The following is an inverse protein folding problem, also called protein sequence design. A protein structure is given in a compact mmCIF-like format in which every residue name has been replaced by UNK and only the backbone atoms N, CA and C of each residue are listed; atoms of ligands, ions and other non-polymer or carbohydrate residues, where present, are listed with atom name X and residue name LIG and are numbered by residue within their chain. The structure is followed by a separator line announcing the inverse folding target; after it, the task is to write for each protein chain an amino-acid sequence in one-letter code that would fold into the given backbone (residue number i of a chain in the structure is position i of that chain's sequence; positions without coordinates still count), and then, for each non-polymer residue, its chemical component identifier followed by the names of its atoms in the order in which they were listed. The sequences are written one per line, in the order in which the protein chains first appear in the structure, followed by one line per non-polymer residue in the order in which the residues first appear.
data_IF_324636881714
#
_entry.id   IF_324636881714
#
_cell.length_a   1.000
_cell.length_b   1.000
_cell.length_c   1.000
_cell.angle_alpha   90.00
_cell.angle_beta   90.00
_cell.angle_gamma   90.00
#
_symmetry.space_group_name_H-M   'P 1'
#
loop_
_entity.id
_entity.type
_entity.pdbx_description
1 polymer ?
#
# COMPACT_ATOMS: atom_id res chain seq x y z
N UNK A 1 -29.57 -89.59 35.38
CA UNK A 1 -28.24 -89.58 34.02
C UNK A 1 -27.17 -89.39 34.43
N UNK A 2 -26.12 -90.69 33.82
CA UNK A 2 -24.85 -90.64 34.05
C UNK A 2 -23.73 -89.28 33.44
N UNK A 3 -23.08 -89.00 34.15
CA UNK A 3 -21.59 -88.07 33.78
C UNK A 3 -21.33 -88.62 32.24
N UNK A 4 -20.67 -89.74 32.27
CA UNK A 4 -20.51 -90.49 31.31
C UNK A 4 -21.30 -89.81 29.73
N UNK A 5 -22.48 -89.89 29.61
CA UNK A 5 -23.28 -89.26 28.53
C UNK A 5 -22.61 -88.00 27.93
N UNK A 6 -22.63 -87.24 29.12
CA UNK A 6 -22.37 -85.74 28.38
C UNK A 6 -21.12 -85.60 28.34
N UNK A 7 -20.34 -86.61 28.08
CA UNK A 7 -18.59 -86.83 27.54
C UNK A 7 -18.58 -85.99 25.75
N UNK A 8 -19.46 -86.26 25.36
CA UNK A 8 -19.98 -86.00 23.85
C UNK A 8 -20.11 -84.77 23.96
N UNK A 9 -21.07 -84.29 24.62
CA UNK A 9 -21.53 -82.86 24.18
C UNK A 9 -20.30 -81.89 25.27
N UNK A 10 -19.47 -82.30 26.25
CA UNK A 10 -17.92 -81.62 26.54
C UNK A 10 -17.12 -81.69 25.22
N UNK A 11 -16.92 -82.80 24.22
CA UNK A 11 -16.23 -82.13 23.30
C UNK A 11 -16.65 -81.46 22.08
N UNK A 12 -17.39 -81.52 21.73
CA UNK A 12 -18.40 -80.33 21.28
C UNK A 12 -18.35 -78.94 21.37
N UNK A 13 -18.15 -78.65 22.51
CA UNK A 13 -18.34 -77.72 23.51
C UNK A 13 -16.94 -77.18 23.13
N UNK A 14 -15.64 -77.48 23.51
CA UNK A 14 -14.48 -77.07 23.00
C UNK A 14 -13.98 -76.85 21.64
N UNK A 15 -15.18 -77.71 20.68
CA UNK A 15 -15.20 -77.17 19.43
C UNK A 15 -16.12 -76.20 18.60
N UNK A 16 -16.99 -75.11 20.20
CA UNK A 16 -17.58 -74.80 19.86
C UNK A 16 -19.02 -74.85 18.45
N UNK A 17 -19.29 -76.21 18.30
CA UNK A 17 -19.79 -76.75 17.16
C UNK A 17 -21.61 -76.96 18.53
N UNK A 18 -21.51 -76.57 18.99
CA UNK A 18 -22.94 -76.83 20.14
C UNK A 18 -24.34 -76.47 19.46
N UNK A 19 -25.24 -77.00 19.52
CA UNK A 19 -26.41 -76.41 19.28
C UNK A 19 -27.27 -76.22 20.55
N UNK A 20 -28.73 -75.04 20.22
CA UNK A 20 -29.13 -74.19 21.38
C UNK A 20 -29.16 -75.01 22.33
N UNK A 21 -30.01 -76.30 21.96
CA UNK A 21 -30.59 -77.29 22.65
C UNK A 21 -29.81 -78.39 22.95
N UNK A 22 -28.35 -78.50 22.58
CA UNK A 22 -27.64 -79.46 23.19
C UNK A 22 -27.00 -78.26 24.24
N UNK A 23 -26.96 -77.22 24.24
CA UNK A 23 -26.61 -76.40 25.64
C UNK A 23 -27.43 -76.37 26.94
N UNK A 24 -28.46 -75.74 26.35
CA UNK A 24 -29.61 -76.20 27.82
C UNK A 24 -29.59 -77.40 28.40
N UNK A 25 -29.41 -78.74 27.52
CA UNK A 25 -29.02 -79.80 27.99
C UNK A 25 -28.09 -79.91 29.08
N UNK A 26 -26.69 -79.22 28.64
CA UNK A 26 -25.24 -79.24 29.09
C UNK A 26 -25.38 -78.44 30.66
N UNK A 27 -26.11 -77.45 30.45
CA UNK A 27 -25.84 -76.08 31.51
C UNK A 27 -27.20 -76.92 33.07
N UNK A 28 -28.05 -77.42 32.28
CA UNK A 28 -28.83 -78.60 33.64
C UNK A 28 -28.11 -79.11 33.98
N UNK A 29 -27.31 -80.37 33.46
CA UNK A 29 -26.64 -80.84 34.14
C UNK A 29 -25.74 -80.74 34.56
N UNK A 30 -24.39 -79.47 34.33
CA UNK A 30 -23.61 -78.50 35.03
C UNK A 30 -24.16 -78.24 36.62
N UNK A 31 -25.38 -77.68 37.10
CA UNK A 31 -26.46 -77.01 37.96
C UNK A 31 -26.65 -78.06 38.79
N UNK A 32 -26.33 -79.38 38.20
CA UNK A 32 -26.74 -80.69 39.09
C UNK A 32 -26.10 -81.49 39.49
N UNK A 33 -24.42 -81.48 39.29
CA UNK A 33 -23.55 -82.29 39.21
C UNK A 33 -21.79 -81.32 38.97
N UNK A 34 -21.91 -82.00 40.65
CA UNK A 34 -20.51 -81.17 40.94
C UNK A 34 -18.97 -81.43 39.91
N UNK A 35 -19.37 -82.95 39.56
CA UNK A 35 -17.80 -83.47 38.55
C UNK A 35 -18.04 -82.53 37.32
N UNK A 36 -18.98 -82.28 36.68
CA UNK A 36 -19.26 -81.52 35.58
C UNK A 36 -18.97 -79.94 35.67
N UNK A 37 -19.36 -79.12 36.94
CA UNK A 37 -18.66 -78.17 37.59
C UNK A 37 -17.55 -77.74 37.40
N UNK A 38 -16.74 -79.20 38.43
CA UNK A 38 -15.39 -78.91 38.29
C UNK A 38 -14.57 -78.80 36.94
N UNK A 39 -14.98 -79.71 36.34
CA UNK A 39 -14.53 -79.75 34.34
C UNK A 39 -14.53 -78.49 34.00
N UNK A 40 -15.77 -77.82 34.06
CA UNK A 40 -16.24 -76.18 33.52
C UNK A 40 -14.87 -75.28 34.13
N UNK A 41 -14.74 -75.23 35.42
CA UNK A 41 -13.78 -74.86 36.04
C UNK A 41 -12.38 -75.19 35.70
N UNK A 42 -11.86 -75.65 34.99
CA UNK A 42 -10.73 -76.20 35.09
C UNK A 42 -10.38 -75.53 33.53
N UNK A 43 -11.54 -76.15 32.47
CA UNK A 43 -11.70 -75.59 31.59
C UNK A 43 -11.58 -73.70 31.07
N UNK A 44 -12.33 -73.32 31.85
CA UNK A 44 -12.50 -71.67 32.21
C UNK A 44 -10.63 -71.18 32.65
N UNK A 45 -10.09 -72.14 33.89
CA UNK A 45 -9.34 -71.61 34.16
C UNK A 45 -7.36 -71.67 32.79
N UNK A 46 -7.94 -73.05 32.04
CA UNK A 46 -7.26 -73.32 30.93
C UNK A 46 -7.19 -71.76 29.70
N UNK A 47 -8.54 -71.55 29.78
CA UNK A 47 -8.92 -70.21 28.50
C UNK A 47 -9.12 -68.99 29.46
N UNK A 48 -8.26 -68.55 30.24
CA UNK A 48 -8.02 -67.21 30.96
C UNK A 48 -7.36 -66.13 29.51
N UNK A 49 -7.42 -65.23 29.01
CA UNK A 49 -6.66 -64.60 28.14
C UNK A 49 -5.90 -64.58 28.48
N UNK A 50 -5.08 -64.43 27.45
CA UNK A 50 -3.61 -63.86 26.66
C UNK A 50 -3.25 -62.53 27.28
N UNK A 51 -2.28 -62.83 28.68
CA UNK A 51 -2.21 -61.59 29.54
C UNK A 51 -1.23 -61.20 28.69
N UNK A 52 -1.95 -60.04 28.37
CA UNK A 52 -0.81 -58.85 27.34
C UNK A 52 0.32 -58.65 28.42
N UNK A 53 1.86 -58.97 27.98
CA UNK A 53 2.31 -58.48 29.37
C UNK A 53 2.87 -57.28 29.20
N UNK A 54 2.66 -56.42 30.35
CA UNK A 54 2.46 -54.71 30.52
C UNK A 54 4.53 -54.99 30.46
N UNK A 55 5.02 -53.66 29.85
CA UNK A 55 6.33 -53.95 29.59
C UNK A 55 7.17 -53.96 31.09
N UNK A 56 8.38 -54.66 31.10
CA UNK A 56 8.93 -54.69 32.38
C UNK A 56 9.03 -53.02 32.97
N UNK A 57 8.94 -53.22 34.79
CA UNK A 57 8.67 -52.14 35.23
C UNK A 57 10.56 -51.10 35.03
N UNK A 58 11.23 -52.04 34.44
CA UNK A 58 12.77 -51.22 34.71
C UNK A 58 13.34 -51.01 33.42
N UNK A 59 12.55 -50.69 32.34
CA UNK A 59 12.49 -49.80 31.10
C UNK A 59 12.96 -48.13 31.47
N UNK A 60 14.42 -47.91 31.96
CA UNK A 60 14.91 -46.44 31.91
C UNK A 60 14.51 -46.21 30.34
N UNK A 61 13.33 -45.79 29.59
CA UNK A 61 13.30 -45.48 28.49
C UNK A 61 13.57 -43.54 28.94
N UNK A 62 14.54 -42.99 27.97
CA UNK A 62 14.64 -41.78 27.99
C UNK A 62 13.70 -40.82 27.84
N UNK A 63 12.68 -40.30 28.82
CA UNK A 63 11.55 -40.13 28.27
C UNK A 63 11.50 -38.59 27.74
N UNK A 64 12.81 -38.16 28.19
CA UNK A 64 12.96 -36.84 27.94
C UNK A 64 13.37 -36.76 26.60
N UNK A 65 14.46 -37.89 26.34
CA UNK A 65 14.73 -37.85 24.44
C UNK A 65 13.31 -37.91 23.72
N UNK A 66 12.62 -38.86 23.83
CA UNK A 66 11.87 -39.51 23.10
C UNK A 66 10.47 -38.02 23.10
N UNK A 67 10.12 -37.45 24.40
CA UNK A 67 9.02 -36.03 24.38
C UNK A 67 10.25 -35.31 23.73
N UNK A 68 11.21 -34.83 23.65
CA UNK A 68 11.77 -33.95 22.86
C UNK A 68 12.02 -34.12 21.21
N UNK A 69 12.09 -35.63 21.04
CA UNK A 69 12.30 -35.81 19.51
C UNK A 69 10.75 -35.79 19.08
N UNK A 70 9.63 -36.26 19.90
CA UNK A 70 8.34 -35.55 19.45
C UNK A 70 7.57 -34.34 18.66
N UNK A 71 8.34 -33.85 19.84
CA UNK A 71 8.31 -32.18 19.87
C UNK A 71 8.69 -31.59 18.94
N UNK A 72 9.68 -32.34 18.45
CA UNK A 72 11.26 -31.72 17.18
C UNK A 72 10.32 -32.01 16.31
N UNK A 73 9.31 -33.53 16.34
CA UNK A 73 8.97 -33.80 15.01
C UNK A 73 7.62 -32.89 14.72
N UNK A 74 6.79 -32.77 15.99
CA UNK A 74 5.57 -32.23 15.58
C UNK A 74 6.25 -30.44 15.05
N UNK A 75 7.02 -30.10 15.77
CA UNK A 75 7.61 -28.93 15.44
C UNK A 75 7.48 -28.48 13.99
N UNK A 76 9.05 -29.60 13.35
CA UNK A 76 8.82 -29.99 12.08
C UNK A 76 7.44 -30.23 10.98
N UNK A 77 6.76 -30.87 11.92
CA UNK A 77 5.33 -30.98 10.48
C UNK A 77 4.73 -29.58 10.56
N UNK A 78 4.75 -29.16 11.66
CA UNK A 78 4.07 -27.68 11.93
C UNK A 78 4.67 -26.62 10.80
N UNK A 79 6.08 -26.65 11.04
CA UNK A 79 6.85 -25.88 10.20
C UNK A 79 6.62 -26.51 8.41
N UNK A 80 6.33 -27.43 8.08
CA UNK A 80 6.35 -28.04 7.25
C UNK A 80 4.95 -26.86 6.37
N UNK A 81 3.96 -27.29 7.32
CA UNK A 81 2.77 -26.65 6.80
C UNK A 81 2.92 -25.41 6.64
N UNK A 82 3.39 -24.50 7.68
CA UNK A 82 3.19 -23.29 7.67
C UNK A 82 4.42 -22.72 5.71
N UNK A 83 5.31 -23.69 5.87
CA UNK A 83 5.90 -23.27 4.49
C UNK A 83 5.38 -23.35 3.26
N UNK A 84 4.34 -24.52 3.26
CA UNK A 84 3.52 -25.12 2.14
C UNK A 84 1.83 -23.77 2.33
N UNK A 85 2.10 -23.46 3.16
CA UNK A 85 0.68 -22.12 3.44
C UNK A 85 1.61 -21.25 2.64
N UNK A 86 2.60 -20.59 3.14
CA UNK A 86 3.36 -19.80 2.73
C UNK A 86 3.76 -19.54 1.27
N UNK A 87 3.96 -20.66 0.71
CA UNK A 87 4.57 -20.94 -0.84
C UNK A 87 3.04 -20.91 -1.50
N UNK A 88 2.06 -21.48 -1.00
CA UNK A 88 0.78 -21.28 -1.78
C UNK A 88 0.40 -19.82 -1.68
N UNK A 89 0.36 -19.40 -0.59
CA UNK A 89 0.09 -17.61 -0.20
C UNK A 89 0.32 -16.86 -1.36
N UNK A 90 2.56 -16.95 -1.73
CA UNK A 90 3.18 -16.26 -2.66
C UNK A 90 2.21 -16.59 -3.65
N UNK A 91 2.04 -17.80 -4.47
CA UNK A 91 1.66 -17.94 -5.51
C UNK A 91 -0.13 -17.24 -5.84
N UNK A 92 -0.62 -17.75 -5.09
CA UNK A 92 -1.72 -16.94 -5.31
C UNK A 92 -2.05 -15.42 -5.27
N UNK A 93 -0.97 -14.82 -4.66
CA UNK A 93 -0.73 -13.17 -4.71
C UNK A 93 0.05 -13.01 -5.86
N UNK A 94 1.36 -13.35 -6.34
CA UNK A 94 1.44 -13.43 -7.52
C UNK A 94 0.38 -13.58 -9.11
N UNK A 95 -0.70 -14.36 -8.72
CA UNK A 95 -1.29 -14.53 -9.22
C UNK A 95 -2.51 -13.75 -9.44
N UNK A 96 -3.12 -12.88 -8.46
CA UNK A 96 -3.75 -11.80 -7.99
C UNK A 96 -3.45 -10.31 -8.40
N UNK A 97 -2.44 -10.51 -8.61
CA UNK A 97 -1.49 -9.33 -8.82
C UNK A 97 -0.95 -8.66 -10.16
N UNK A 98 -0.47 -10.17 -10.97
CA UNK A 98 -0.09 -10.31 -11.84
C UNK A 98 -1.39 -10.79 -13.42
N UNK A 99 -2.16 -11.49 -12.77
CA UNK A 99 -3.05 -12.12 -13.42
C UNK A 99 -3.90 -10.82 -14.30
N UNK A 100 -4.16 -10.86 -15.78
CA UNK A 100 -4.90 -9.83 -16.37
C UNK A 100 -3.27 -8.37 -16.81
N UNK A 101 -2.21 -8.78 -17.49
CA UNK A 101 -1.70 -8.32 -17.66
C UNK A 101 -0.68 -7.23 -16.31
N UNK A 102 -0.82 -7.32 -15.41
CA UNK A 102 0.12 -6.83 -14.17
C UNK A 102 -1.03 -5.28 -13.76
N UNK A 103 -2.29 -5.52 -14.21
CA UNK A 103 -3.08 -4.30 -13.75
C UNK A 103 -3.34 -3.89 -12.73
N UNK A 104 -3.52 -4.90 -11.82
CA UNK A 104 -3.75 -4.02 -10.21
C UNK A 104 -2.15 -4.24 -9.47
N UNK A 105 -1.16 -4.40 -9.87
CA UNK A 105 0.27 -4.18 -9.92
C UNK A 105 0.26 -2.78 -10.36
N UNK A 106 0.11 -2.20 -12.08
CA UNK A 106 0.18 -0.91 -12.18
C UNK A 106 -0.77 0.08 -11.54
N UNK A 107 -2.09 -0.40 -10.87
CA UNK A 107 -2.93 0.75 -9.95
C UNK A 107 -2.28 0.74 -8.76
N UNK A 108 -1.40 -0.51 -8.18
CA UNK A 108 -1.02 -0.19 -6.64
C UNK A 108 0.49 1.02 -6.97
N UNK A 109 0.43 0.83 -8.14
CA UNK A 109 1.88 2.23 -8.20
C UNK A 109 1.42 3.50 -8.91
N UNK A 110 0.55 3.15 -9.79
CA UNK A 110 0.29 4.61 -10.40
C UNK A 110 -0.83 5.01 -9.24
N UNK A 111 -1.07 5.17 -7.99
CA UNK A 111 -2.48 5.76 -7.40
C UNK A 111 -1.62 6.16 -6.63
N UNK A 112 -0.87 5.87 -6.17
CA UNK A 112 0.15 6.59 -4.99
C UNK A 112 1.01 7.60 -5.98
N UNK A 113 1.57 7.40 -6.76
CA UNK A 113 2.43 8.11 -8.02
C UNK A 113 1.35 9.24 -7.59
N UNK A 114 0.87 9.34 -9.09
CA UNK A 114 -0.22 10.42 -9.33
C UNK A 114 -0.58 11.22 -7.90
N UNK A 115 -1.11 10.48 -6.87
CA UNK A 115 -1.22 11.15 -5.05
C UNK A 115 -0.16 12.14 -4.74
N UNK A 116 0.97 11.67 -4.71
CA UNK A 116 2.32 12.16 -4.51
C UNK A 116 2.43 13.85 -5.37
N UNK A 117 2.78 13.28 -6.81
CA UNK A 117 2.69 14.33 -7.71
C UNK A 117 1.27 15.80 -7.73
N UNK A 118 0.53 15.08 -7.13
CA UNK A 118 -0.69 16.15 -7.49
C UNK A 118 -1.01 17.13 -5.91
N UNK A 119 -0.32 16.38 -4.67
CA UNK A 119 -0.62 16.57 -3.30
C UNK A 119 1.07 17.59 -2.82
N UNK A 120 1.89 16.99 -3.40
CA UNK A 120 3.30 17.81 -3.12
C UNK A 120 3.84 18.62 -4.49
N UNK A 121 3.87 19.95 -4.12
CA UNK A 121 4.11 20.75 -5.54
C UNK A 121 5.68 20.61 -5.96
N UNK A 122 6.30 20.13 -7.21
CA UNK A 122 7.41 20.05 -7.80
C UNK A 122 7.75 18.45 -7.57
N UNK A 123 7.15 17.95 -7.32
CA UNK A 123 7.54 16.43 -6.84
C UNK A 123 7.22 15.47 -7.94
N UNK A 124 8.47 14.47 -8.56
CA UNK A 124 8.14 13.88 -9.23
C UNK A 124 8.37 12.10 -9.07
N UNK A 125 7.79 11.32 -9.43
CA UNK A 125 8.28 9.62 -8.90
C UNK A 125 9.11 9.59 -9.67
N UNK A 126 10.59 9.43 -9.75
CA UNK A 126 11.56 8.60 -11.39
C UNK A 126 11.99 7.42 -11.10
N UNK A 127 11.57 6.94 -9.56
CA UNK A 127 12.31 5.45 -9.12
C UNK A 127 11.45 4.40 -8.00
N UNK A 128 12.04 3.77 -7.69
CA UNK A 128 11.21 3.05 -6.85
C UNK A 128 10.59 1.24 -7.72
N UNK A 129 10.17 0.87 -6.53
CA UNK A 129 9.61 -1.03 -6.95
C UNK A 129 8.87 -1.17 -6.13
N UNK A 130 7.77 -2.29 -6.94
CA UNK A 130 6.68 -3.12 -6.31
C UNK A 130 7.36 -4.47 -5.98
N UNK A 131 7.37 -5.15 -4.76
CA UNK A 131 7.35 -6.09 -4.42
C UNK A 131 6.17 -7.47 -4.51
N UNK A 132 5.87 -7.60 -4.76
CA UNK A 132 4.64 -9.16 -3.98
C UNK A 132 5.25 -9.76 -2.74
N UNK A 133 4.17 -9.70 -1.63
CA UNK A 133 4.58 -10.67 -0.94
C UNK A 133 3.32 -11.75 -0.73
N UNK A 134 3.49 -13.00 0.03
CA UNK A 134 2.75 -14.18 0.33
C UNK A 134 1.03 -13.28 1.22
N UNK A 135 -0.27 -13.79 0.84
CA UNK A 135 -0.78 -13.64 1.42
C UNK A 135 -1.68 -11.75 1.04
N UNK A 136 -1.54 -11.55 -0.05
CA UNK A 136 -2.05 -10.40 -1.10
C UNK A 136 -1.85 -9.43 -0.78
N UNK A 137 -0.37 -9.38 -0.42
CA UNK A 137 0.69 -7.90 0.50
C UNK A 137 1.66 -7.85 -0.99
N UNK A 138 1.33 -6.18 -0.70
CA UNK A 138 3.00 -5.52 -1.70
C UNK A 138 3.60 -4.57 -0.45
N UNK A 139 4.79 -4.69 -1.19
CA UNK A 139 5.55 -3.32 -0.60
C UNK A 139 5.97 -2.59 -2.08
N UNK A 140 5.40 -1.39 -1.88
CA UNK A 140 6.50 -0.08 -2.50
C UNK A 140 7.19 1.01 -2.28
N UNK A 141 7.90 1.13 -2.66
CA UNK A 141 8.96 2.25 -2.40
C UNK A 141 8.79 3.13 -3.85
N UNK A 142 8.90 4.68 -3.42
CA UNK A 142 8.86 5.63 -4.48
C UNK A 142 9.71 6.62 -4.32
N UNK A 143 10.74 6.95 -4.83
CA UNK A 143 11.48 7.96 -5.02
C UNK A 143 11.58 8.85 -5.73
N UNK A 144 11.46 10.23 -4.73
CA UNK A 144 10.88 11.10 -5.11
C UNK A 144 11.79 12.53 -5.38
N UNK A 145 11.70 12.70 -6.80
CA UNK A 145 12.63 13.67 -6.62
C UNK A 145 11.94 15.26 -7.24
N UNK A 146 12.59 16.91 -7.16
CA UNK A 146 12.16 17.42 -7.77
C UNK A 146 13.41 18.45 -8.57
N UNK A 147 12.29 19.37 -9.54
CA UNK A 147 13.56 19.85 -10.34
C UNK A 147 13.72 21.62 -10.12
N UNK A 148 15.06 21.59 -9.93
CA UNK A 148 15.37 22.96 -9.63
C UNK A 148 16.47 23.28 -10.82
N UNK A 149 16.27 23.72 -11.89
CA UNK A 149 17.27 24.34 -12.65
C UNK A 149 16.65 23.11 -13.79
N UNK A 150 17.68 22.92 -14.76
CA UNK A 150 17.70 21.50 -15.45
C UNK A 150 17.93 20.29 -14.41
N UNK A 151 18.19 19.92 -13.49
CA UNK A 151 18.74 19.03 -12.68
C UNK A 151 17.63 18.61 -11.51
N UNK A 152 17.43 17.26 -11.68
CA UNK A 152 16.70 16.58 -10.84
C UNK A 152 17.01 16.30 -9.07
N UNK A 153 16.85 16.88 -8.11
CA UNK A 153 17.29 16.65 -7.35
C UNK A 153 16.10 15.63 -6.14
N UNK A 154 16.83 14.92 -5.40
CA UNK A 154 16.19 13.85 -4.71
C UNK A 154 15.57 15.00 -3.11
N UNK A 155 14.58 14.02 -3.10
CA UNK A 155 13.46 14.96 -2.66
C UNK A 155 13.36 13.56 -1.21
N UNK A 156 13.09 12.80 -1.50
CA UNK A 156 12.46 11.85 -0.34
C UNK A 156 12.16 10.25 -0.84
N UNK A 157 12.11 9.63 -0.03
CA UNK A 157 11.40 8.15 -0.62
C UNK A 157 9.90 7.90 0.40
N UNK A 158 8.81 7.47 -0.06
CA UNK A 158 7.86 7.15 -0.10
C UNK A 158 7.29 5.70 0.33
N UNK A 159 7.48 4.88 1.47
CA UNK A 159 7.38 3.44 1.35
C UNK A 159 5.52 3.33 1.78
N UNK A 160 5.11 2.10 0.72
CA UNK A 160 3.74 1.79 1.22
C UNK A 160 3.42 0.30 1.10
N UNK A 161 2.15 -0.31 2.29
CA UNK A 161 2.21 -1.78 2.30
C UNK A 161 0.74 -1.63 1.72
N UNK A 162 0.41 -2.44 0.94
CA UNK A 162 -0.62 -3.01 0.35
C UNK A 162 -0.91 -4.31 0.77
N UNK A 163 -2.66 -4.30 1.11
CA UNK A 163 -3.24 -5.49 1.24
C UNK A 163 -4.49 -5.71 0.27
N UNK A 164 -4.40 -6.84 -0.92
CA UNK A 164 -5.60 -6.95 -1.98
C UNK A 164 -4.84 -4.91 -2.14
N UNK A 165 -6.22 -4.61 -2.58
CA UNK A 165 -6.34 -2.61 -3.02
C UNK A 165 -6.08 -2.34 -2.22
N UNK A 166 -6.23 -2.17 -1.29
CA UNK A 166 -6.11 -1.37 0.08
C UNK A 166 -4.84 -0.87 0.28
N UNK A 167 -4.37 0.12 0.21
CA UNK A 167 -2.63 0.49 0.02
C UNK A 167 -2.70 1.30 1.70
N UNK A 168 -1.26 1.47 2.81
CA UNK A 168 -0.86 1.86 3.88
C UNK A 168 0.10 2.52 3.22
N UNK A 169 0.57 4.19 4.05
CA UNK A 169 1.88 4.69 4.07
C UNK A 169 2.99 4.02 5.25
N UNK A 170 3.74 3.26 4.97
CA UNK A 170 4.31 3.03 6.55
C UNK A 170 5.56 3.54 6.74
N UNK A 171 6.15 4.74 6.03
CA UNK A 171 7.47 5.73 6.13
C UNK A 171 7.52 6.64 5.15
N UNK A 172 7.66 7.73 5.57
CA UNK A 172 7.86 8.87 4.61
C UNK A 172 9.65 9.48 4.90
N UNK A 173 10.36 9.08 4.15
CA UNK A 173 11.58 9.60 4.43
C UNK A 173 12.39 11.21 3.77
N UNK A 174 12.92 12.12 4.22
CA UNK A 174 12.42 13.53 3.70
C UNK A 174 14.38 13.60 3.62
N UNK A 175 14.85 13.81 2.35
CA UNK A 175 16.62 14.03 2.51
C UNK A 175 16.77 14.90 3.54
N UNK A 176 15.91 16.28 3.73
CA UNK A 176 16.32 17.01 4.70
C UNK A 176 15.43 16.79 5.72
N UNK A 177 15.99 16.39 6.87
CA UNK A 177 14.87 16.08 8.08
C UNK A 177 14.19 17.69 8.59
N UNK A 178 14.77 18.44 8.11
CA UNK A 178 13.86 19.85 8.34
C UNK A 178 12.89 20.17 7.08
N UNK A 179 12.68 19.13 6.18
CA UNK A 179 11.80 19.51 4.84
C UNK A 179 10.63 20.02 5.24
N UNK A 180 10.46 21.55 4.75
CA UNK A 180 9.14 21.87 5.30
C UNK A 180 9.06 22.35 3.65
N UNK A 181 7.70 21.68 2.86
CA UNK A 181 7.59 22.42 1.36
C UNK A 181 7.63 24.12 1.61
N UNK A 182 8.30 24.94 1.31
CA UNK A 182 8.68 26.14 1.36
C UNK A 182 7.02 26.56 -0.08
N UNK A 183 6.95 26.05 -0.58
CA UNK A 183 6.03 26.16 -2.19
C UNK A 183 4.38 26.52 -1.31
N UNK A 184 3.95 27.35 -1.20
CA UNK A 184 2.56 28.16 -0.62
C UNK A 184 1.95 28.64 -1.89
N UNK A 185 0.67 28.51 -2.03
CA UNK A 185 -0.24 29.48 -3.01
C UNK A 185 -1.42 30.07 -2.09
N UNK A 186 -1.85 30.83 -2.91
CA UNK A 186 -3.32 31.44 -2.61
C UNK A 186 -3.80 32.12 -3.39
N UNK A 187 -5.29 31.70 -3.34
CA UNK A 187 -6.35 31.42 -3.95
C UNK A 187 -6.78 32.95 -4.58
N UNK A 188 -6.74 33.08 -5.77
CA UNK A 188 -6.92 34.57 -6.29
C UNK A 188 -8.38 35.41 -6.03
N UNK A 189 -9.68 34.43 -5.64
CA UNK A 189 -10.80 35.40 -4.84
C UNK A 189 -10.62 35.58 -3.23
N UNK A 190 -9.52 35.59 -2.54
CA UNK A 190 -9.11 35.85 -1.19
C UNK A 190 -8.75 37.41 -1.44
N UNK A 191 -9.38 37.78 -0.05
CA UNK A 191 -9.58 39.51 -0.02
C UNK A 191 -8.72 40.40 0.71
N UNK A 192 -7.17 39.63 0.88
CA UNK A 192 -6.22 39.88 1.78
C UNK A 192 -5.07 40.93 0.67
N UNK A 193 -5.36 41.45 0.20
CA UNK A 193 -4.08 41.83 -0.92
C UNK A 193 -2.73 42.28 -0.71
N UNK A 194 -2.60 43.22 0.87
CA UNK A 194 -1.45 43.76 1.22
C UNK A 194 -0.34 43.13 1.60
N UNK A 195 -0.78 42.38 2.67
CA UNK A 195 -0.37 41.32 3.53
C UNK A 195 0.63 40.43 2.52
N UNK A 196 -0.09 40.11 1.58
CA UNK A 196 0.55 39.25 0.49
C UNK A 196 1.87 39.61 -0.25
N UNK A 197 1.48 40.78 -0.82
CA UNK A 197 2.96 41.62 -1.08
C UNK A 197 3.86 41.65 -0.21
N UNK A 198 3.95 41.90 1.10
CA UNK A 198 4.57 42.08 1.61
C UNK A 198 5.72 40.98 1.99
N UNK A 199 4.96 39.30 2.40
CA UNK A 199 5.43 38.57 2.34
C UNK A 199 5.97 38.25 1.11
N UNK A 200 5.63 38.43 -0.13
CA UNK A 200 6.24 38.41 -1.35
C UNK A 200 7.90 39.09 -1.63
N UNK A 201 7.86 40.61 -1.22
CA UNK A 201 8.78 41.05 -1.36
C UNK A 201 9.87 40.95 -0.88
N UNK A 202 10.03 39.85 0.21
CA UNK A 202 11.29 38.90 1.08
C UNK A 202 11.78 38.30 -0.05
N UNK A 203 11.06 37.71 -0.96
CA UNK A 203 11.17 36.49 -1.80
C UNK A 203 11.82 37.26 -2.68
N UNK A 204 11.88 38.51 -3.75
CA UNK A 204 12.20 39.22 -4.64
C UNK A 204 13.45 40.26 -4.29
N UNK A 205 13.26 40.42 -2.95
CA UNK A 205 14.95 41.04 -1.99
C UNK A 205 15.41 39.77 -1.87
N UNK A 206 15.21 38.82 -2.03
CA UNK A 206 16.56 37.39 -1.96
C UNK A 206 17.00 37.16 -3.23
N UNK A 207 16.02 36.69 -4.13
CA UNK A 207 16.36 36.78 -5.69
C UNK A 207 16.96 37.70 -6.15
N UNK A 208 16.83 38.81 -5.47
CA UNK A 208 18.08 40.29 -6.35
C UNK A 208 18.86 40.13 -5.27
N UNK A 209 19.33 39.53 -4.58
CA UNK A 209 20.61 39.47 -3.73
C UNK A 209 21.74 38.31 -3.77
N UNK A 210 20.70 37.50 -4.71
CA UNK A 210 21.85 36.18 -4.78
C UNK A 210 22.75 36.04 -6.15
N UNK A 211 23.65 35.71 -5.94
CA UNK A 211 25.16 35.99 -7.76
C UNK A 211 24.20 35.73 -8.58
N UNK A 212 24.88 36.43 -9.62
CA UNK A 212 24.65 35.57 -11.31
C UNK A 212 25.09 34.35 -11.31
N UNK A 213 24.64 33.62 -11.87
CA UNK A 213 25.50 32.14 -11.91
C UNK A 213 25.04 30.99 -10.71
N UNK A 214 23.04 31.06 -10.78
CA UNK A 214 22.10 31.05 -9.92
C UNK A 214 20.97 30.04 -10.47
N UNK A 215 20.13 29.27 -10.20
CA UNK A 215 18.96 28.96 -10.57
C UNK A 215 18.25 28.78 -9.63
N UNK A 216 16.55 29.28 -9.53
CA UNK A 216 16.02 29.37 -8.24
C UNK A 216 14.42 28.49 -8.67
N UNK A 217 13.73 27.89 -8.08
CA UNK A 217 12.14 27.58 -7.74
C UNK A 217 11.88 28.59 -7.03
N UNK A 218 10.51 28.71 -7.92
CA UNK A 218 9.36 29.66 -7.48
C UNK A 218 8.06 29.34 -7.76
N UNK A 219 7.22 29.10 -6.11
CA UNK A 219 6.03 29.21 -6.58
C UNK A 219 5.25 30.65 -6.70
N UNK A 220 4.16 30.65 -7.86
CA UNK A 220 3.56 31.75 -7.91
C UNK A 220 1.94 31.52 -7.36
N UNK A 221 1.26 32.58 -6.79
CA UNK A 221 0.04 32.37 -7.21
C UNK A 221 -0.29 33.51 -8.09
N UNK A 222 -1.47 33.48 -8.85
CA UNK A 222 -1.88 34.20 -9.78
C UNK A 222 -3.23 35.58 -9.18
N UNK A 223 -3.45 36.28 -10.02
CA UNK A 223 -4.52 37.63 -9.91
C UNK A 223 -5.82 37.33 -10.32
N UNK A 224 -5.67 35.87 -11.07
CA UNK A 224 -7.15 35.05 -11.27
C UNK A 224 -7.00 33.81 -11.75
N UNK A 225 -7.49 32.65 -12.14
CA UNK A 225 -7.81 32.04 -12.80
C UNK A 225 -7.41 31.73 -14.45
N UNK A 226 -6.38 30.80 -14.53
CA UNK A 226 -5.84 30.72 -15.92
C UNK A 226 -6.13 29.74 -16.88
N UNK A 227 -6.49 29.35 -17.96
CA UNK A 227 -6.47 28.14 -18.75
C UNK A 227 -4.71 27.87 -19.36
N UNK A 228 -5.22 26.47 -19.25
CA UNK A 228 -3.03 26.18 -19.50
C UNK A 228 -2.67 26.96 -20.72
N UNK A 229 -3.93 27.16 -22.05
CA UNK A 229 -3.43 28.11 -23.58
C UNK A 229 -3.29 29.74 -22.85
N UNK A 230 -4.15 29.88 -21.61
CA UNK A 230 -3.68 31.37 -21.63
C UNK A 230 -2.16 31.85 -20.60
N UNK A 231 -1.53 30.61 -20.16
CA UNK A 231 -0.63 30.66 -19.41
C UNK A 231 0.70 30.82 -20.64
N UNK A 232 0.78 30.09 -21.57
CA UNK A 232 2.02 30.04 -22.69
C UNK A 232 2.39 31.53 -23.31
N UNK A 233 1.58 32.00 -23.39
CA UNK A 233 1.52 33.52 -24.10
C UNK A 233 1.89 34.58 -22.77
N UNK A 234 0.92 34.27 -21.48
CA UNK A 234 1.67 35.09 -20.47
C UNK A 234 2.74 35.05 -19.95
N UNK A 235 3.50 33.88 -19.86
CA UNK A 235 4.83 33.77 -19.65
C UNK A 235 5.97 34.00 -20.54
N UNK A 236 5.71 33.91 -22.11
CA UNK A 236 6.23 34.77 -23.25
C UNK A 236 6.27 35.92 -22.84
N UNK A 237 5.16 36.67 -22.42
CA UNK A 237 5.15 37.86 -22.21
C UNK A 237 6.01 38.65 -21.41
N UNK A 238 6.26 37.58 -19.99
CA UNK A 238 6.91 38.20 -19.06
C UNK A 238 8.38 37.87 -19.25
N UNK A 239 8.68 36.26 -20.10
CA UNK A 239 9.81 36.63 -20.23
C UNK A 239 10.75 37.10 -21.56
N UNK A 240 10.16 37.19 -22.13
CA UNK A 240 10.05 37.32 -23.35
C UNK A 240 10.84 36.02 -24.58
N UNK A 241 11.34 36.62 -25.51
CA UNK A 241 11.91 35.35 -26.47
C UNK A 241 13.20 35.12 -26.25
N UNK A 242 13.56 34.08 -25.16
CA UNK A 242 14.53 34.01 -24.94
C UNK A 242 15.09 32.78 -25.20
N UNK A 243 16.64 32.35 -25.57
CA UNK A 243 16.43 30.43 -25.92
C UNK A 243 16.16 29.71 -24.87
N UNK A 244 16.16 30.01 -23.71
CA UNK A 244 16.04 29.12 -22.42
C UNK A 244 14.85 30.28 -21.65
N UNK A 245 13.83 30.05 -21.59
CA UNK A 245 13.13 30.33 -20.84
C UNK A 245 12.74 29.84 -19.64
N UNK A 246 12.30 30.85 -18.63
CA UNK A 246 12.23 29.46 -17.19
C UNK A 246 11.00 28.60 -17.35
N UNK A 247 11.65 27.60 -16.74
CA UNK A 247 10.66 26.12 -17.24
C UNK A 247 9.41 25.97 -16.17
N UNK A 248 7.97 25.72 -16.37
CA UNK A 248 7.11 25.24 -15.17
C UNK A 248 7.12 23.80 -15.15
N UNK A 249 7.15 23.62 -13.58
CA UNK A 249 7.58 21.82 -13.50
C UNK A 249 6.14 21.69 -12.56
N UNK A 250 5.08 22.35 -12.03
CA UNK A 250 3.99 21.90 -11.26
C UNK A 250 2.95 22.94 -11.34
N UNK A 251 1.54 22.98 -11.72
CA UNK A 251 0.49 23.63 -12.03
C UNK A 251 -0.46 24.10 -10.39
N UNK A 252 -0.99 24.81 -9.97
CA UNK A 252 -1.98 24.30 -9.06
C UNK A 252 -3.17 25.20 -9.45
N UNK A 253 -4.33 23.32 -9.27
CA UNK A 253 -5.15 23.58 -10.05
C UNK A 253 -6.73 24.07 -8.98
N UNK A 254 -7.49 25.02 -10.23
CA UNK A 254 -8.25 25.56 -9.10
C UNK A 254 -9.55 24.49 -9.41
N UNK A 255 -9.91 23.83 -8.28
CA UNK A 255 -10.80 23.07 -7.95
C UNK A 255 -12.06 23.74 -7.44
N UNK A 256 -12.12 24.84 -7.06
CA UNK A 256 -13.19 25.20 -6.23
C UNK A 256 -13.92 24.94 -5.26
N UNK A 257 -12.62 23.88 -4.34
CA UNK A 257 -12.69 23.58 -3.15
C UNK A 257 -11.36 24.04 -2.00
N UNK A 258 -10.85 24.78 -2.81
CA UNK A 258 -9.75 25.95 -2.01
C UNK A 258 -9.91 26.62 -0.67
N UNK A 259 -9.27 26.97 0.23
CA UNK A 259 -9.97 27.55 1.31
C UNK A 259 -9.60 29.40 0.80
N UNK A 260 -10.54 29.93 1.01
CA UNK A 260 -10.90 31.46 0.78
C UNK A 260 -10.98 32.50 2.15
N UNK A 261 -10.84 32.12 3.46
CA UNK A 261 -11.24 32.65 4.14
C UNK A 261 -10.27 33.41 4.78
N UNK A 262 -10.62 34.19 5.39
CA UNK A 262 -9.64 35.12 5.76
C UNK A 262 -8.51 35.28 6.89
N UNK A 263 -8.77 34.19 8.12
CA UNK A 263 -8.00 33.38 8.72
C UNK A 263 -6.62 32.92 8.26
N UNK A 264 -6.87 32.27 7.73
CA UNK A 264 -5.92 30.86 7.12
C UNK A 264 -6.12 30.82 5.65
N UNK A 265 -5.86 31.78 4.79
CA UNK A 265 -5.77 31.51 3.06
C UNK A 265 -4.18 30.53 2.58
N UNK A 266 -3.58 30.58 3.21
CA UNK A 266 -2.30 30.13 2.85
C UNK A 266 -2.49 28.69 2.55
N UNK A 267 -2.28 28.06 1.65
CA UNK A 267 -2.33 26.57 1.06
C UNK A 267 -1.03 26.07 0.86
N UNK A 268 -0.82 24.80 1.67
CA UNK A 268 0.50 24.29 1.78
C UNK A 268 0.47 23.28 1.00
N UNK A 269 1.48 22.63 1.38
CA UNK A 269 2.07 21.02 0.87
C UNK A 269 0.38 20.28 1.48
N UNK A 270 -0.29 19.63 0.03
CA UNK A 270 -1.17 18.70 0.64
C UNK A 270 -2.74 19.12 0.43
N UNK A 271 -2.51 20.82 0.74
CA UNK A 271 -3.61 21.48 0.71
C UNK A 271 -4.42 22.16 -0.88
N UNK A 272 -3.13 22.36 -1.46
CA UNK A 272 -3.09 22.43 -3.13
C UNK A 272 -2.97 21.09 -3.82
N UNK A 273 -4.32 20.67 -4.65
CA UNK A 273 -4.03 20.13 -5.15
C UNK A 273 -3.36 20.85 -6.31
N UNK A 274 -2.75 20.07 -7.50
CA UNK A 274 -2.59 20.45 -8.83
C UNK A 274 -1.33 19.02 -9.35
N UNK A 275 -0.67 19.50 -10.46
CA UNK A 275 -0.41 18.81 -11.26
C UNK A 275 1.12 18.94 -11.56
N UNK A 276 2.08 18.06 -11.97
CA UNK A 276 2.68 18.52 -12.69
C UNK A 276 2.73 18.99 -14.44
N UNK A 277 3.79 19.28 -15.06
CA UNK A 277 3.72 19.67 -16.17
C UNK A 277 3.54 18.43 -17.34
N UNK A 278 3.94 17.42 -17.11
CA UNK A 278 3.32 16.20 -17.67
C UNK A 278 2.87 15.33 -16.75
N UNK A 279 1.60 15.09 -16.79
CA UNK A 279 1.15 14.09 -15.91
C UNK A 279 1.29 12.45 -16.80
N UNK A 280 1.94 11.50 -15.48
CA UNK A 280 2.05 10.42 -16.47
C UNK A 280 1.40 8.98 -16.25
N UNK A 281 0.77 8.83 -16.62
CA UNK A 281 0.19 7.60 -16.55
C UNK A 281 1.15 5.89 -16.30
N UNK A 282 0.96 4.97 -15.77
CA UNK A 282 1.91 3.91 -16.17
C UNK A 282 1.18 3.08 -17.20
N UNK A 283 0.26 2.95 -16.89
CA UNK A 283 -0.86 2.14 -18.26
C UNK A 283 -0.39 2.60 -19.55
N UNK A 284 0.31 2.04 -20.44
CA UNK A 284 0.77 2.11 -21.61
C UNK A 284 -0.35 2.49 -22.87
N UNK A 285 -1.12 2.85 -22.80
CA UNK A 285 -2.41 3.15 -23.51
C UNK A 285 -1.85 5.39 -23.20
N UNK A 286 -1.04 5.44 -23.43
CA UNK A 286 -0.19 6.98 -23.97
C UNK A 286 -1.44 8.18 -24.72
N UNK A 287 -1.94 6.46 -25.91
CA UNK A 287 -2.74 7.49 -27.04
C UNK A 287 -3.88 7.63 -26.52
N UNK A 288 -4.64 7.60 -25.52
CA UNK A 288 -5.84 7.60 -25.00
C UNK A 288 -5.87 9.23 -24.93
N UNK A 289 -5.21 9.73 -24.21
CA UNK A 289 -5.07 11.20 -23.79
C UNK A 289 -4.99 11.80 -24.83
N UNK A 290 -5.70 12.89 -25.92
CA UNK A 290 -4.84 13.66 -26.77
C UNK A 290 -4.77 15.21 -26.07
N UNK A 291 -5.24 15.48 -25.44
CA UNK A 291 -4.82 16.98 -24.63
C UNK A 291 -4.29 16.55 -23.13
N UNK A 292 -2.98 17.84 -23.04
CA UNK A 292 -2.76 17.90 -21.29
C UNK A 292 -4.24 18.31 -19.98
N UNK A 293 -4.79 18.75 -20.78
CA UNK A 293 -6.06 18.70 -20.15
C UNK A 293 -7.08 17.41 -19.83
N UNK A 294 -7.02 16.69 -20.57
CA UNK A 294 -7.85 15.32 -20.96
C UNK A 294 -6.69 14.25 -19.96
N UNK A 295 -5.45 14.54 -19.25
CA UNK A 295 -4.73 13.94 -18.46
C UNK A 295 -5.01 14.54 -17.39
N UNK A 296 -5.04 15.75 -16.75
CA UNK A 296 -5.33 16.49 -16.09
C UNK A 296 -6.99 15.67 -15.03
N UNK A 297 -7.39 15.92 -16.08
CA UNK A 297 -9.17 15.39 -16.17
C UNK A 297 -9.36 13.71 -15.33
N UNK A 298 -8.24 13.07 -16.30
CA UNK A 298 -8.12 11.30 -15.97
C UNK A 298 -7.78 11.45 -14.28
N UNK A 299 -6.50 12.01 -14.50
CA UNK A 299 -5.60 11.96 -12.72
C UNK A 299 -6.81 12.46 -11.57
N UNK A 300 -7.71 13.42 -12.28
CA UNK A 300 -8.68 14.16 -10.92
C UNK A 300 -9.63 12.55 -10.74
N UNK A 301 -9.83 11.92 -11.60
CA UNK A 301 -11.03 10.55 -12.28
C UNK A 301 -10.44 9.51 -10.95
N UNK A 302 -9.20 9.42 -11.21
CA UNK A 302 -8.53 8.29 -10.62
C UNK A 302 -8.27 8.45 -9.28
N UNK A 303 -7.88 9.98 -8.80
CA UNK A 303 -7.98 10.44 -7.58
C UNK A 303 -8.81 10.51 -6.57
N UNK A 304 -10.15 10.49 -7.15
CA UNK A 304 -11.69 10.55 -6.97
C UNK A 304 -12.08 8.79 -6.20
N UNK A 305 -11.49 8.13 -7.47
CA UNK A 305 -12.20 6.72 -7.30
C UNK A 305 -11.31 6.31 -6.19
N UNK A 306 -9.79 6.62 -5.70
CA UNK A 306 -9.41 6.25 -5.21
C UNK A 306 -8.99 6.88 -3.67
N UNK A 307 -9.89 7.36 -3.02
CA UNK A 307 -9.73 8.72 -1.88
C UNK A 307 -9.20 8.13 -1.00
N UNK A 308 -9.46 6.91 -0.44
CA UNK A 308 -8.81 5.94 0.45
C UNK A 308 -7.68 6.47 0.79
N UNK A 309 -7.10 5.80 -0.60
CA UNK A 309 -5.14 5.94 -0.56
C UNK A 309 -4.83 7.30 -0.80
N UNK A 310 -5.29 8.23 -1.59
CA UNK A 310 -5.10 9.44 -1.60
C UNK A 310 -4.79 10.16 -0.18
N UNK A 311 -5.70 9.68 0.85
CA UNK A 311 -6.36 10.63 1.91
C UNK A 311 -4.90 9.93 2.75
N UNK A 312 -4.47 8.99 2.62
CA UNK A 312 -3.65 8.25 3.48
C UNK A 312 -2.46 9.01 2.91
N UNK A 313 -2.16 8.84 1.74
CA UNK A 313 -0.79 9.52 1.20
C UNK A 313 -0.59 11.00 0.95
N UNK A 314 -1.64 11.52 1.12
CA UNK A 314 -1.57 13.02 1.15
C UNK A 314 -1.67 13.46 2.90
N UNK A 315 -1.81 12.68 3.90
CA UNK A 315 -2.08 12.85 5.56
C UNK A 315 -2.86 13.48 5.35
N UNK A 316 -4.31 13.55 4.66
CA UNK A 316 -5.29 14.50 5.18
C UNK A 316 -6.37 13.58 5.07
N UNK A 317 -7.44 13.98 6.16
CA UNK A 317 -8.73 13.79 5.92
C UNK A 317 -9.94 13.29 4.79
N UNK A 318 -10.13 12.30 4.06
CA UNK A 318 -11.27 12.17 3.18
C UNK A 318 -12.34 13.75 2.79
N UNK A 319 -12.49 14.18 4.20
CA UNK A 319 -13.73 15.21 3.91
C UNK A 319 -12.90 16.44 4.17
N UNK A 320 -12.02 16.79 4.05
CA UNK A 320 -10.88 17.78 3.86
C UNK A 320 -11.09 17.73 2.26
N UNK A 321 -10.28 16.83 1.45
CA UNK A 321 -9.69 16.43 0.36
C UNK A 321 -10.82 16.72 -0.44
N UNK A 322 -11.88 16.34 -0.20
CA UNK A 322 -13.42 16.63 -0.88
C UNK A 322 -13.54 15.93 -2.93
N UNK A 323 -12.11 14.84 -2.82
CA UNK A 323 -12.06 14.59 -4.19
C UNK A 323 -13.29 14.38 -5.13
N UNK A 324 -14.35 14.13 -5.12
CA UNK A 324 -15.49 14.11 -6.07
C UNK A 324 -15.89 15.28 -6.39
N UNK A 325 -15.73 16.21 -5.04
CA UNK A 325 -16.60 17.53 -5.13
C UNK A 325 -15.21 18.44 -6.89
N UNK A 326 -14.02 18.06 -6.44
CA UNK A 326 -13.09 18.57 -6.75
C UNK A 326 -12.80 17.98 -8.22
N UNK A 327 -12.87 16.70 -8.48
CA UNK A 327 -13.20 16.35 -10.01
C UNK A 327 -14.32 16.73 -10.71
N UNK A 328 -15.42 16.66 -10.23
CA UNK A 328 -16.50 17.22 -10.36
C UNK A 328 -15.96 18.53 -11.22
N UNK A 329 -16.09 19.54 -10.67
CA UNK A 329 -15.83 20.78 -10.27
C UNK A 329 -14.56 20.82 -11.62
N UNK A 330 -13.44 20.37 -12.00
CA UNK A 330 -13.00 20.88 -12.72
C UNK A 330 -13.15 20.02 -14.36
N UNK A 331 -13.88 18.89 -13.99
CA UNK A 331 -14.85 18.30 -15.15
C UNK A 331 -15.67 19.51 -15.83
N UNK A 332 -16.71 20.18 -15.14
CA UNK A 332 -17.55 20.99 -15.79
C UNK A 332 -16.77 22.46 -15.74
N UNK A 333 -15.90 23.10 -15.58
CA UNK A 333 -15.05 24.23 -15.20
C UNK A 333 -14.17 24.46 -16.44
N UNK A 334 -13.77 22.90 -16.87
CA UNK A 334 -12.37 22.91 -17.61
C UNK A 334 -11.19 23.02 -16.43
N UNK A 335 -9.82 22.86 -16.95
CA UNK A 335 -8.75 22.79 -16.50
C UNK A 335 -7.95 24.21 -16.15
N UNK A 336 -8.38 24.59 -14.98
CA UNK A 336 -7.78 26.25 -14.88
C UNK A 336 -6.87 26.17 -13.83
N UNK A 337 -5.93 27.10 -13.83
CA UNK A 337 -4.58 27.24 -12.57
C UNK A 337 -4.87 28.32 -11.88
N UNK A 338 -4.68 28.49 -10.43
CA UNK A 338 -4.22 29.80 -10.02
C UNK A 338 -2.95 30.00 -9.34
N UNK A 339 -2.33 29.15 -9.59
CA UNK A 339 -0.62 29.13 -9.50
C UNK A 339 0.50 28.36 -10.01
N UNK A 340 1.28 28.14 -9.92
CA UNK A 340 2.40 27.95 -10.93
C UNK A 340 3.80 27.47 -10.18
N UNK A 341 4.05 27.01 -10.11
CA UNK A 341 5.91 26.17 -9.64
C UNK A 341 6.98 26.56 -11.13
N UNK A 342 7.63 27.81 -10.90
CA UNK A 342 8.61 27.60 -11.98
C UNK A 342 10.47 27.79 -11.74
N UNK A 343 10.82 27.59 -12.40
CA UNK A 343 12.15 27.11 -12.08
C UNK A 343 13.00 27.81 -13.43
N UNK A 344 14.18 28.44 -13.25
CA UNK A 344 14.71 29.20 -14.04
C UNK A 344 16.37 30.08 -13.24
N UNK A 345 16.95 30.72 -14.39
CA UNK A 345 17.87 31.31 -13.80
C UNK A 345 17.45 32.65 -12.51
N UNK A 346 18.17 32.68 -11.33
CA UNK A 346 17.57 33.29 -10.02
C UNK A 346 17.06 34.84 -10.65
N UNK A 347 17.90 35.55 -11.65
CA UNK A 347 17.70 36.58 -12.26
C UNK A 347 16.55 37.24 -13.32
N UNK A 348 16.16 36.34 -14.42
CA UNK A 348 15.27 35.83 -15.29
C UNK A 348 13.97 35.97 -14.29
N UNK A 349 13.81 35.28 -12.96
CA UNK A 349 12.51 35.11 -12.60
C UNK A 349 12.52 36.54 -11.12
N UNK A 350 13.08 37.20 -11.41
CA UNK A 350 12.69 38.71 -10.84
C UNK A 350 11.79 39.30 -11.70
N UNK A 351 11.76 39.45 -13.29
CA UNK A 351 10.79 39.78 -14.01
C UNK A 351 10.11 39.25 -13.59
N UNK A 352 9.58 38.47 -12.77
CA UNK A 352 7.71 38.58 -12.63
C UNK A 352 7.53 38.91 -11.06
N UNK A 353 7.99 39.76 -10.45
CA UNK A 353 7.65 40.58 -9.17
C UNK A 353 7.18 42.21 -9.83
N UNK A 354 7.23 42.53 -11.18
CA UNK A 354 6.34 43.67 -11.71
C UNK A 354 5.52 43.01 -12.32
N UNK A 355 5.04 42.08 -12.26
CA UNK A 355 3.83 41.77 -13.34
C UNK A 355 2.96 41.62 -12.76
N UNK A 356 1.62 42.63 -12.82
CA UNK A 356 -0.06 43.14 -12.62
C UNK A 356 -0.38 41.05 -11.87
N UNK A 357 0.12 40.04 -13.04
CA UNK A 357 -0.63 39.21 -12.99
C UNK A 357 -0.14 37.86 -11.95
N UNK A 358 0.66 38.67 -11.12
CA UNK A 358 1.65 37.49 -9.73
C UNK A 358 0.97 38.49 -8.56
N UNK A 359 0.14 37.77 -7.82
CA UNK A 359 -0.48 38.15 -6.56
C UNK A 359 0.18 37.83 -5.12
N UNK A 360 0.38 36.78 -5.18
CA UNK A 360 1.42 36.35 -4.66
C UNK A 360 3.02 35.43 -4.67
N UNK A 361 4.20 35.10 -4.13
CA UNK A 361 5.32 34.65 -4.11
C UNK A 361 5.81 33.95 -3.34
N UNK A 362 6.26 32.41 -3.29
CA UNK A 362 7.09 31.67 -1.81
C UNK A 362 8.36 31.41 -3.02
N UNK A 363 9.58 31.34 -1.91
CA UNK A 363 11.11 31.16 -2.79
C UNK A 363 11.26 29.57 -2.10
N UNK A 364 11.55 28.85 -2.79
CA UNK A 364 11.42 27.29 -3.56
C UNK A 364 13.54 27.41 -2.89
N UNK A 365 14.07 26.01 -3.51
CA UNK A 365 14.84 26.28 -3.37
C UNK A 365 15.97 27.28 -4.38
N UNK A 366 17.35 27.26 -3.81
CA UNK A 366 17.99 27.80 -4.86
C UNK A 366 19.60 27.07 -4.75
N UNK A 367 20.04 26.74 -6.04
CA UNK A 367 20.78 25.76 -6.13
C UNK A 367 22.04 26.93 -7.63
N UNK A 368 23.12 26.48 -7.09
CA UNK A 368 24.46 27.07 -8.44
C UNK A 368 24.08 26.53 -9.36
N UNK A 369 24.37 27.43 -10.24
CA UNK A 369 24.15 27.10 -11.90
C UNK A 369 24.07 25.96 -12.32
N UNK A 370 22.86 25.44 -12.92
CA UNK A 370 22.88 24.14 -13.94
C UNK A 370 21.39 24.08 -15.15
N UNK A 371 21.51 25.77 -15.73
CA UNK A 371 20.64 25.81 -16.41
C UNK A 371 21.47 25.75 -17.93
N UNK A 372 22.45 25.10 -18.05
CA UNK A 372 23.07 25.10 -19.08
C UNK A 372 23.73 22.95 -18.51
N UNK A 373 23.89 22.08 -19.60
CA UNK A 373 24.01 20.72 -19.41
C UNK A 373 25.48 20.87 -20.70
#
# INVERSE_FOLDING_TARGET
MGCAEFKKLWTKYEKGTLTHDEQEQLESHIETCAECEAHLDELLAKSEPVKKKLPPKDLKVPFWRIKWKHRLQTFGFILSICIVIYIIGGVLSAFYFQANNDKRLEEIREVPSLALEATIPNSRVMGGGTSVEAFFRTNSSFDLVRTVGKKEMPLGTVETKSFLSSVDVTKQTWMNPFYQPKLFFVHPKTKQGDYLKDSSKKVWDTLAKVHDGTVAEVAISFDKTYTLKELEPLLYSIFEAQELPPTPVWYALDTGQERKNVDDYILHGGEAIGFPEHVRFLDSNADKYKTPEDQVIEMMRVLSIHKKTVSKIAALPEKELNLDKRYKYVKDNGVKVYGIVITGPSKELLKLQNSPHVRYATLGDIEVWNWFD
#
